data_IF_253432263830
#
_entry.id   IF_253432263830
#
_cell.length_a   1.000
_cell.length_b   1.000
_cell.length_c   1.000
_cell.angle_alpha   90.00
_cell.angle_beta   90.00
_cell.angle_gamma   90.00
#
_symmetry.space_group_name_H-M   'P 1'
#
loop_
_entity.id
_entity.type
_entity.pdbx_description
1 polymer ?
#
# COMPACT_ATOMS: atom_id res chain seq x y z
N UNK A 1 13.22 -11.85 -22.26
CA UNK A 1 13.65 -11.72 -21.03
C UNK A 1 13.02 -11.01 -20.09
N UNK A 2 13.40 -9.56 -19.86
CA UNK A 2 13.62 -8.54 -19.37
C UNK A 2 12.08 -7.79 -19.37
N UNK A 3 11.37 -7.79 -20.23
CA UNK A 3 9.78 -7.38 -20.33
C UNK A 3 9.15 -9.14 -19.38
N UNK A 4 9.18 -9.83 -19.99
CA UNK A 4 8.50 -11.12 -18.83
C UNK A 4 8.87 -11.01 -17.13
N UNK A 5 9.97 -10.71 -17.09
CA UNK A 5 10.12 -10.51 -15.84
C UNK A 5 9.99 -8.88 -15.03
N UNK A 6 10.00 -8.12 -15.76
CA UNK A 6 9.16 -6.67 -14.97
C UNK A 6 7.71 -6.97 -15.19
N UNK A 7 6.65 -7.68 -15.71
CA UNK A 7 5.49 -8.11 -15.89
C UNK A 7 5.27 -9.18 -14.72
N UNK A 8 6.56 -10.10 -14.29
CA UNK A 8 6.29 -10.73 -13.85
C UNK A 8 5.83 -9.66 -12.04
N UNK A 9 7.04 -9.31 -12.05
CA UNK A 9 6.97 -8.24 -11.12
C UNK A 9 6.29 -7.27 -10.62
N UNK A 10 5.70 -6.94 -11.45
CA UNK A 10 4.26 -5.93 -11.14
C UNK A 10 3.04 -7.08 -11.16
N UNK A 11 3.33 -8.03 -11.48
CA UNK A 11 1.94 -9.45 -10.93
C UNK A 11 2.31 -9.42 -9.29
N UNK A 12 3.19 -9.58 -8.99
CA UNK A 12 3.44 -10.10 -7.80
C UNK A 12 3.28 -9.25 -7.16
N UNK A 13 3.64 -7.73 -6.98
CA UNK A 13 3.55 -6.17 -6.18
C UNK A 13 1.73 -6.04 -6.36
N UNK A 14 0.63 -6.54 -7.69
CA UNK A 14 -0.35 -6.66 -7.49
C UNK A 14 -1.08 -7.71 -6.73
N UNK A 15 -0.61 -8.62 -6.75
CA UNK A 15 -1.17 -9.71 -5.61
C UNK A 15 -0.92 -9.12 -4.44
N UNK A 16 0.05 -8.38 -3.80
CA UNK A 16 0.75 -8.09 -2.50
C UNK A 16 -0.38 -7.14 -2.16
N UNK A 17 -1.15 -6.38 -2.64
CA UNK A 17 -1.92 -4.89 -2.78
C UNK A 17 -3.02 -5.49 -2.83
N UNK A 18 -3.57 -6.28 -3.55
CA UNK A 18 -5.07 -6.82 -4.27
C UNK A 18 -5.65 -7.94 -3.73
N UNK A 19 -4.65 -9.54 -2.94
CA UNK A 19 -4.77 -10.29 -3.10
C UNK A 19 -5.90 -10.73 -2.22
N UNK A 20 -7.66 -11.18 -2.16
CA UNK A 20 -8.23 -11.91 -1.24
C UNK A 20 -8.11 -12.91 -0.65
N UNK A 21 -7.75 -13.17 0.66
CA UNK A 21 -7.57 -14.31 1.45
C UNK A 21 -8.50 -15.32 0.89
N UNK A 22 -7.99 -16.51 0.44
CA UNK A 22 -8.93 -18.11 0.17
C UNK A 22 -8.43 -18.97 0.69
N UNK A 23 -9.57 -18.92 1.85
CA UNK A 23 -9.68 -20.14 2.76
C UNK A 23 -10.51 -21.14 2.09
N UNK A 24 -10.13 -22.01 1.16
CA UNK A 24 -10.92 -23.03 0.94
C UNK A 24 -10.62 -24.05 1.50
N UNK A 25 -11.91 -24.28 2.52
CA UNK A 25 -11.77 -25.44 4.01
C UNK A 25 -11.36 -26.45 2.49
N UNK A 26 -10.22 -27.50 3.50
CA UNK A 26 -9.89 -28.25 2.87
C UNK A 26 -10.20 -29.63 1.91
N UNK A 27 -10.40 -28.78 0.48
CA UNK A 27 -10.87 -29.45 -0.64
C UNK A 27 -9.07 -29.48 -1.87
N UNK A 28 -8.73 -30.76 -1.52
CA UNK A 28 -7.32 -30.58 -2.26
C UNK A 28 -6.95 -29.93 -2.96
N UNK A 29 -7.55 -29.37 -3.65
CA UNK A 29 -7.84 -28.47 -5.14
C UNK A 29 -7.84 -27.41 -5.42
N UNK A 30 -7.29 -26.68 -4.27
CA UNK A 30 -7.20 -25.01 -4.47
C UNK A 30 -6.40 -24.72 -3.48
N UNK A 31 -5.09 -23.56 -4.01
CA UNK A 31 -3.97 -23.51 -3.55
C UNK A 31 -4.86 -21.96 -2.32
N UNK A 32 -4.32 -21.95 -1.11
CA UNK A 32 -4.57 -20.93 -0.16
C UNK A 32 -4.01 -19.38 -0.63
N UNK A 33 -4.66 -18.69 -1.25
CA UNK A 33 -4.23 -17.01 -1.28
C UNK A 33 -3.38 -16.77 -0.06
N UNK A 34 -2.21 -15.52 0.03
CA UNK A 34 -2.27 -14.69 0.82
C UNK A 34 -3.05 -13.69 0.64
N UNK A 35 -3.25 -13.24 2.06
CA UNK A 35 -4.21 -11.60 2.20
C UNK A 35 -3.03 -10.55 1.54
N UNK A 36 -3.81 -9.81 0.80
CA UNK A 36 -3.36 -8.34 0.30
C UNK A 36 -3.25 -7.68 1.36
N UNK A 37 -3.02 -6.40 1.15
CA UNK A 37 -3.32 -5.17 2.00
C UNK A 37 -4.75 -4.47 1.92
N UNK A 38 -5.44 -4.80 0.81
CA UNK A 38 -6.51 -3.98 0.95
C UNK A 38 -7.33 -4.80 1.75
N UNK A 39 -7.10 -6.15 1.61
CA UNK A 39 -8.24 -7.45 2.04
C UNK A 39 -7.60 -7.38 3.65
N UNK A 40 -6.73 -6.85 3.82
CA UNK A 40 -6.02 -6.55 4.98
C UNK A 40 -6.86 -5.69 6.25
N UNK A 41 -6.87 -4.48 5.39
CA UNK A 41 -7.26 -3.40 6.43
C UNK A 41 -8.86 -3.62 6.28
N UNK A 42 -9.52 -3.84 5.26
CA UNK A 42 -10.87 -4.71 5.05
C UNK A 42 -11.24 -5.39 6.19
N UNK A 43 -10.66 -6.49 6.46
CA UNK A 43 -11.24 -7.61 7.58
C UNK A 43 -10.67 -7.00 8.84
N UNK A 44 -9.66 -5.72 9.00
CA UNK A 44 -9.26 -5.85 10.59
C UNK A 44 -8.75 -4.49 10.66
N UNK A 45 -9.35 -3.44 9.56
CA UNK A 45 -8.88 -2.09 9.93
C UNK A 45 -9.92 -1.14 10.10
N UNK A 46 -9.87 0.13 10.21
CA UNK A 46 -10.99 1.36 9.57
C UNK A 46 -10.94 1.56 7.95
N UNK A 47 -12.62 1.07 8.01
CA UNK A 47 -12.87 1.28 6.54
C UNK A 47 -13.93 2.26 5.92
N UNK A 48 -13.60 3.71 5.95
CA UNK A 48 -14.94 4.70 5.90
C UNK A 48 -15.07 5.02 4.48
N UNK A 49 -16.57 5.17 3.91
CA UNK A 49 -17.18 5.24 2.69
C UNK A 49 -17.12 6.20 2.34
N UNK A 50 -17.29 6.82 1.25
CA UNK A 50 -17.87 7.59 0.07
C UNK A 50 -17.05 9.34 0.91
N UNK A 51 -15.79 9.31 1.12
CA UNK A 51 -15.07 10.64 1.26
C UNK A 51 -15.80 11.42 0.33
N UNK A 52 -16.05 12.60 0.27
CA UNK A 52 -16.13 13.60 -0.57
C UNK A 52 -15.45 14.89 0.36
N UNK A 53 -14.84 15.77 -0.62
CA UNK A 53 -14.64 17.05 -0.08
C UNK A 53 -15.93 18.29 -0.05
N UNK A 54 -16.93 17.68 -0.57
CA UNK A 54 -18.18 18.51 -0.11
C UNK A 54 -18.49 18.55 1.14
N UNK A 55 -18.24 17.37 1.58
CA UNK A 55 -18.88 17.30 3.41
C UNK A 55 -17.95 18.11 4.15
N UNK A 56 -16.56 18.65 3.64
CA UNK A 56 -16.10 19.45 4.42
C UNK A 56 -14.76 18.47 5.72
N UNK A 57 -14.57 19.30 6.71
CA UNK A 57 -13.42 18.80 7.66
C UNK A 57 -14.18 17.47 7.93
N UNK A 58 -15.59 17.57 8.24
CA UNK A 58 -16.52 15.98 8.92
C UNK A 58 -16.05 15.05 8.89
N UNK A 59 -15.80 14.81 7.85
CA UNK A 59 -15.52 13.32 7.25
C UNK A 59 -14.30 12.87 7.63
N UNK A 60 -13.41 13.90 7.56
CA UNK A 60 -11.60 13.39 8.01
C UNK A 60 -12.00 13.62 9.46
N UNK A 61 -12.89 14.07 10.22
CA UNK A 61 -12.49 14.34 11.50
C UNK A 61 -13.16 12.63 11.86
N UNK A 62 -14.03 12.46 11.35
CA UNK A 62 -14.22 11.02 11.66
C UNK A 62 -13.31 9.95 11.48
N UNK A 63 -12.41 9.87 10.52
CA UNK A 63 -11.37 8.79 10.26
C UNK A 63 -10.56 9.10 11.78
N UNK A 64 -10.40 10.30 12.39
CA UNK A 64 -9.49 10.68 13.34
C UNK A 64 -9.91 10.39 14.50
N UNK A 65 -11.68 10.02 14.88
CA UNK A 65 -12.06 9.48 16.01
C UNK A 65 -11.96 8.15 15.74
N UNK A 66 -11.91 7.61 14.28
CA UNK A 66 -11.75 6.01 14.53
C UNK A 66 -10.54 5.62 14.84
N UNK A 67 -9.22 6.62 14.59
CA UNK A 67 -8.31 6.18 14.88
C UNK A 67 -7.47 6.37 16.47
N UNK A 68 -8.08 7.83 17.08
CA UNK A 68 -8.08 7.67 18.30
C UNK A 68 -8.65 6.42 19.24
N UNK A 69 -9.97 5.85 18.95
CA UNK A 69 -10.28 4.53 19.31
C UNK A 69 -9.56 3.50 19.27
N UNK A 70 -8.62 2.87 18.48
CA UNK A 70 -7.80 2.02 18.09
C UNK A 70 -6.82 2.47 19.00
N UNK A 71 -6.04 3.46 19.47
CA UNK A 71 -4.73 3.93 20.02
C UNK A 71 -3.78 4.28 19.05
N UNK A 72 -4.06 5.22 17.59
CA UNK A 72 -3.81 4.86 16.78
C UNK A 72 -1.87 5.77 16.72
N UNK A 73 -1.54 5.62 15.50
CA UNK A 73 0.15 6.13 15.70
C UNK A 73 -0.11 7.29 14.43
N UNK A 74 0.79 8.31 15.38
CA UNK A 74 0.37 9.86 15.26
C UNK A 74 0.51 10.52 13.88
N UNK A 75 2.06 9.15 13.05
CA UNK A 75 2.15 9.69 12.06
C UNK A 75 2.05 8.67 10.89
N UNK A 76 1.22 9.26 9.76
CA UNK A 76 0.49 8.46 8.79
C UNK A 76 0.52 8.79 7.31
N UNK A 77 1.22 8.22 6.61
CA UNK A 77 0.93 8.47 4.81
C UNK A 77 -0.18 7.84 4.16
N UNK A 78 -0.73 8.90 3.78
CA UNK A 78 -2.31 9.07 2.72
C UNK A 78 -1.84 8.37 1.20
N UNK A 79 -1.86 7.83 0.95
CA UNK A 79 -2.07 7.32 -0.46
C UNK A 79 -2.88 7.21 -1.22
N UNK A 80 -3.27 8.48 -2.31
CA UNK A 80 -4.50 9.03 -2.96
C UNK A 80 -4.49 8.67 -4.07
N UNK A 81 -5.71 8.00 -4.44
CA UNK A 81 -6.19 8.51 -5.98
C UNK A 81 -6.13 9.81 -6.36
N UNK A 82 -6.17 10.16 -7.84
CA UNK A 82 -5.73 11.07 -8.31
C UNK A 82 -6.84 12.51 -7.97
N UNK A 83 -8.25 11.62 -8.28
CA UNK A 83 -9.10 12.54 -7.87
C UNK A 83 -9.85 12.81 -6.37
N UNK A 84 -9.26 11.80 -5.41
CA UNK A 84 -9.63 12.37 -3.85
C UNK A 84 -8.46 12.95 -3.84
N UNK A 85 -7.33 12.80 -4.74
CA UNK A 85 -6.06 13.45 -3.69
C UNK A 85 -6.16 15.37 -4.44
N UNK A 86 -7.03 15.78 -5.58
CA UNK A 86 -7.88 17.11 -5.89
C UNK A 86 -8.61 17.72 -4.88
N UNK A 87 -9.56 16.79 -4.56
CA UNK A 87 -10.66 16.89 -4.15
C UNK A 87 -10.06 16.77 -2.57
N UNK A 88 -9.12 16.30 -1.82
CA UNK A 88 -8.40 17.17 -0.70
C UNK A 88 -7.82 18.43 -0.52
N UNK A 89 -7.26 19.06 -1.43
CA UNK A 89 -6.08 20.04 -2.06
C UNK A 89 -7.82 21.24 -1.90
N UNK A 90 -8.89 21.00 -2.47
CA UNK A 90 -9.79 21.69 -2.87
C UNK A 90 -10.11 21.94 -1.26
N UNK A 91 -10.71 21.14 -0.30
CA UNK A 91 -11.38 20.74 0.70
C UNK A 91 -10.21 21.76 1.80
N UNK A 92 -8.81 21.69 1.83
CA UNK A 92 -8.09 22.34 2.31
C UNK A 92 -7.77 23.98 2.05
N UNK A 93 -7.93 24.03 0.86
CA UNK A 93 -8.13 25.74 0.24
C UNK A 93 -9.29 26.27 0.66
N UNK A 94 -10.50 25.67 0.81
CA UNK A 94 -12.05 25.94 1.08
C UNK A 94 -11.55 26.38 2.44
N UNK A 95 -10.94 25.56 3.58
CA UNK A 95 -11.07 26.10 5.09
C UNK A 95 -10.14 27.45 4.90
N UNK A 96 -8.98 27.70 4.41
CA UNK A 96 -8.04 28.83 3.92
C UNK A 96 -8.33 30.16 3.43
N UNK A 97 -9.35 30.10 2.48
CA UNK A 97 -10.19 30.56 2.00
C UNK A 97 -11.54 31.44 2.70
N UNK A 98 -12.06 30.52 3.74
CA UNK A 98 -13.45 30.99 4.28
C UNK A 98 -13.34 31.96 5.73
N UNK A 99 -11.49 31.87 6.02
CA UNK A 99 -11.34 32.91 6.92
C UNK A 99 -11.35 34.16 6.75
N UNK A 100 -11.84 34.85 6.07
CA UNK A 100 -12.30 36.33 5.82
C UNK A 100 -11.82 37.40 6.97
N UNK A 101 -9.91 37.05 7.51
CA UNK A 101 -9.57 37.69 8.41
C UNK A 101 -8.16 37.59 8.23
N UNK A 102 -7.24 36.78 7.17
CA UNK A 102 -5.87 37.38 7.45
C UNK A 102 -4.75 36.57 8.32
N UNK A 103 -5.10 35.61 8.56
CA UNK A 103 -3.91 34.53 9.29
C UNK A 103 -4.88 33.07 9.56
N UNK A 104 -4.27 32.38 8.21
CA UNK A 104 -4.53 30.56 8.43
C UNK A 104 -3.59 30.45 9.35
N UNK A 105 -3.41 30.53 11.15
CA UNK A 105 -2.72 29.97 11.59
C UNK A 105 -2.32 28.58 11.66
N UNK A 106 -1.33 27.99 11.32
CA UNK A 106 -1.03 26.64 11.82
C UNK A 106 -1.47 25.57 11.03
N UNK A 107 -2.02 25.67 9.58
CA UNK A 107 -2.39 24.37 8.88
C UNK A 107 -1.33 24.16 8.12
N UNK A 108 -0.87 25.23 7.81
CA UNK A 108 1.00 24.75 6.70
C UNK A 108 1.87 25.39 7.04
N UNK A 109 3.01 24.73 7.33
CA UNK A 109 4.08 24.89 7.20
C UNK A 109 4.78 25.35 5.62
N UNK A 110 3.99 26.94 5.16
CA UNK A 110 4.36 27.11 4.17
C UNK A 110 5.81 28.33 4.05
N UNK A 111 6.29 28.32 3.03
CA UNK A 111 6.98 29.35 2.65
C UNK A 111 6.08 29.34 1.15
N UNK A 112 6.45 31.40 0.98
CA UNK A 112 5.72 31.83 -0.19
C UNK A 112 5.86 30.99 -1.76
N UNK A 113 7.00 30.09 -1.32
CA UNK A 113 7.09 29.66 -3.00
C UNK A 113 6.26 28.11 -2.91
N UNK A 114 5.29 27.66 -1.95
CA UNK A 114 4.44 26.98 -1.97
C UNK A 114 2.98 27.16 -2.32
N UNK A 115 3.22 28.45 -1.87
CA UNK A 115 1.77 28.95 -2.37
C UNK A 115 1.44 28.87 -4.02
N UNK A 116 2.26 28.83 -4.89
CA UNK A 116 2.25 28.92 -6.09
C UNK A 116 2.14 27.22 -6.53
N UNK A 117 2.33 26.75 -5.90
CA UNK A 117 1.79 25.12 -5.89
C UNK A 117 0.70 24.86 -5.48
N UNK A 118 -0.40 24.31 -5.89
CA UNK A 118 -1.49 24.48 -5.82
C UNK A 118 -1.83 22.66 -5.71
N UNK A 119 -0.83 22.06 -4.83
CA UNK A 119 -0.35 20.29 -4.17
C UNK A 119 -0.17 20.95 -2.78
N UNK A 120 -0.82 20.44 -1.66
CA UNK A 120 -0.19 20.28 -0.32
C UNK A 120 0.54 18.52 -0.35
N UNK A 121 1.52 18.51 -0.05
CA UNK A 121 2.35 17.18 0.26
C UNK A 121 2.37 16.39 1.84
N UNK A 122 1.94 17.25 3.13
CA UNK A 122 1.77 17.01 4.51
C UNK A 122 0.25 18.18 4.82
N UNK A 123 -0.15 17.78 5.88
CA UNK A 123 -0.83 18.19 7.15
C UNK A 123 -0.79 17.92 8.68
N UNK A 124 -1.30 18.42 9.14
CA UNK A 124 -1.54 17.97 10.66
C UNK A 124 -2.70 18.25 11.11
N UNK A 125 -3.20 17.57 11.68
CA UNK A 125 -4.66 17.55 12.28
C UNK A 125 -4.99 17.35 13.89
N UNK A 126 -5.09 17.99 14.68
CA UNK A 126 -4.63 17.74 16.12
C UNK A 126 -3.28 17.45 16.66
N UNK A 127 -3.13 16.24 17.09
CA UNK A 127 -1.82 15.26 17.05
C UNK A 127 -1.17 14.67 15.99
N UNK A 128 -2.03 13.93 15.01
CA UNK A 128 -1.61 13.75 13.78
C UNK A 128 -1.33 14.32 12.70
N UNK A 129 -0.15 13.86 12.34
CA UNK A 129 0.76 14.23 10.85
C UNK A 129 0.53 13.16 9.53
N UNK A 130 -0.08 13.86 8.80
CA UNK A 130 -0.28 13.25 7.34
C UNK A 130 0.53 13.72 6.40
N UNK A 131 0.95 12.45 5.72
CA UNK A 131 1.86 12.54 4.24
C UNK A 131 1.02 12.46 2.93
N UNK A 132 0.61 13.39 2.21
CA UNK A 132 0.03 12.97 0.83
C UNK A 132 0.54 12.53 0.13
N UNK A 133 -0.17 11.30 -0.99
CA UNK A 133 1.32 11.19 -2.09
C UNK A 133 -0.02 10.99 -2.67
N UNK A 134 0.28 11.04 -4.25
CA UNK A 134 -0.72 10.08 -4.97
C UNK A 134 -0.49 9.08 -5.83
N UNK A 135 -1.03 8.16 -5.80
CA UNK A 135 -0.73 6.94 -5.83
C UNK A 135 -1.42 6.28 -7.13
N UNK A 136 -0.51 6.60 -8.44
CA UNK A 136 -0.98 6.14 -9.90
C UNK A 136 -1.75 5.08 -9.82
N UNK A 137 -1.10 4.05 -8.89
CA UNK A 137 -1.76 2.48 -9.32
C UNK A 137 -3.20 2.66 -9.12
N UNK A 138 -3.77 3.66 -8.07
CA UNK A 138 -5.16 3.40 -8.10
C UNK A 138 -5.74 4.18 -9.01
N UNK A 139 -5.20 5.15 -10.14
CA UNK A 139 -5.83 5.43 -11.16
C UNK A 139 -5.49 4.64 -12.63
N UNK A 140 -5.58 3.13 -12.55
CA UNK A 140 -4.65 2.44 -13.73
C UNK A 140 -5.67 1.41 -13.68
N UNK A 141 -6.77 1.43 -14.63
CA UNK A 141 -7.80 0.65 -14.65
C UNK A 141 -7.25 -0.57 -15.57
N UNK A 142 -6.24 -0.13 -16.00
CA UNK A 142 -5.38 -1.67 -16.90
C UNK A 142 -4.85 -2.49 -15.97
N UNK A 143 -3.98 -2.33 -15.35
CA UNK A 143 -3.21 -2.75 -14.01
C UNK A 143 -3.87 -3.52 -12.87
N UNK A 144 -4.84 -2.33 -12.43
CA UNK A 144 -5.73 -3.15 -11.30
C UNK A 144 -6.81 -4.39 -11.48
N UNK A 145 -6.42 -5.07 -10.91
CA UNK A 145 -7.19 -6.51 -11.11
C UNK A 145 -8.78 -6.23 -10.81
N UNK A 146 -9.27 -7.05 -11.76
CA UNK A 146 -10.46 -6.86 -12.27
C UNK A 146 -11.67 -7.36 -11.07
N UNK A 147 -10.90 -7.76 -9.78
CA UNK A 147 -11.67 -7.68 -8.70
C UNK A 147 -12.86 -6.95 -8.36
N UNK A 148 -14.31 -7.56 -8.38
CA UNK A 148 -15.44 -6.29 -8.11
C UNK A 148 -15.15 -5.68 -7.05
N UNK A 149 -14.60 -5.95 -5.73
CA UNK A 149 -14.30 -5.68 -4.15
C UNK A 149 -13.67 -4.28 -4.12
N UNK A 150 -12.62 -3.72 -4.95
CA UNK A 150 -11.46 -3.16 -5.17
C UNK A 150 -11.21 -1.91 -6.13
N UNK A 151 -11.79 -2.07 -7.10
CA UNK A 151 -12.07 -1.02 -7.99
C UNK A 151 -12.41 0.54 -7.57
N UNK A 152 -13.07 0.54 -6.13
CA UNK A 152 -13.73 1.72 -5.84
C UNK A 152 -12.65 1.88 -4.14
N UNK A 153 -11.50 1.53 -4.32
CA UNK A 153 -10.46 2.41 -3.64
C UNK A 153 -10.07 3.54 -3.66
N UNK A 154 -10.63 4.77 -3.11
CA UNK A 154 -10.10 6.33 -2.89
C UNK A 154 -8.51 6.51 -2.28
N UNK A 155 -8.40 5.80 -1.60
CA UNK A 155 -7.40 5.75 -0.96
C UNK A 155 -6.98 5.15 0.54
N UNK A 156 -5.62 5.22 1.20
CA UNK A 156 -5.74 4.34 2.14
C UNK A 156 -4.26 4.88 2.81
N UNK A 157 -4.66 4.41 4.15
CA UNK A 157 -4.01 5.37 5.54
C UNK A 157 -2.93 4.49 6.06
N UNK A 158 -1.37 4.63 5.57
CA UNK A 158 -0.81 3.71 6.61
C UNK A 158 0.06 4.51 7.52
N UNK A 159 0.52 3.68 8.35
CA UNK A 159 1.15 4.17 9.88
C UNK A 159 2.88 4.04 9.17
N UNK A 160 3.13 5.56 9.71
CA UNK A 160 4.49 5.62 9.16
C UNK A 160 5.12 5.18 10.48
N UNK A 161 6.35 4.95 10.40
CA UNK A 161 7.64 4.05 11.85
C UNK A 161 7.55 2.67 11.57
N UNK A 162 7.81 2.39 12.56
CA UNK A 162 8.59 0.92 12.88
C UNK A 162 7.82 0.18 14.34
N UNK A 163 7.72 -0.99 13.77
CA UNK A 163 7.12 -1.84 14.92
C UNK A 163 9.05 -2.30 15.39
N UNK A 164 9.03 -2.31 16.73
CA UNK A 164 10.53 -2.86 17.50
C UNK A 164 9.71 -4.67 17.75
N UNK A 165 10.46 -5.99 17.14
CA UNK A 165 10.67 -7.39 17.33
C UNK A 165 11.80 -7.79 17.63
N UNK A 166 11.49 -8.86 18.97
CA UNK A 166 12.21 -9.56 18.96
C UNK A 166 12.99 -10.32 18.18
N UNK A 167 13.77 -10.68 17.58
CA UNK A 167 14.26 -11.94 16.73
C UNK A 167 14.60 -13.08 17.74
N UNK A 168 14.41 -14.10 17.65
CA UNK A 168 15.04 -14.78 18.76
C UNK A 168 16.41 -15.98 18.10
N UNK A 169 16.18 -15.66 16.84
CA UNK A 169 17.42 -16.23 15.87
C UNK A 169 18.80 -15.35 15.94
N UNK A 170 18.73 -13.85 15.79
CA UNK A 170 19.75 -13.18 15.85
C UNK A 170 19.64 -12.73 17.05
N UNK A 171 19.07 -12.73 18.08
CA UNK A 171 18.79 -12.45 19.44
C UNK A 171 19.33 -10.86 19.89
N UNK A 172 18.31 -10.35 18.89
CA UNK A 172 18.66 -8.77 18.79
C UNK A 172 16.92 -8.12 18.80
N UNK A 173 16.73 -7.28 19.03
CA UNK A 173 15.35 -6.36 18.25
C UNK A 173 15.72 -5.82 17.41
N UNK A 174 14.72 -6.24 16.62
CA UNK A 174 14.90 -5.62 15.04
C UNK A 174 13.52 -5.00 15.19
N UNK A 175 14.26 -3.78 14.23
CA UNK A 175 12.85 -2.42 14.16
C UNK A 175 12.31 -2.65 12.54
N UNK A 176 11.72 -2.69 12.18
CA UNK A 176 10.38 -3.02 11.09
C UNK A 176 9.15 -2.10 10.90
N UNK A 177 9.39 -1.88 9.54
CA UNK A 177 8.07 -0.50 9.16
C UNK A 177 6.85 -1.59 9.45
N UNK A 178 5.53 -1.26 10.02
CA UNK A 178 4.60 -1.90 9.96
C UNK A 178 3.76 -2.22 8.77
N UNK A 179 4.13 -1.63 7.65
CA UNK A 179 3.88 -2.59 6.62
C UNK A 179 5.28 -3.39 5.93
N UNK A 180 5.95 -3.93 5.63
CA UNK A 180 6.71 -4.87 5.17
C UNK A 180 6.16 -6.63 4.60
N UNK A 181 7.40 -6.23 3.41
CA UNK A 181 7.51 -7.60 2.85
C UNK A 181 8.39 -8.43 3.31
N UNK A 182 8.16 -10.02 4.05
CA UNK A 182 9.37 -10.84 3.92
C UNK A 182 9.51 -12.05 2.70
N UNK A 183 10.11 -12.62 2.65
CA UNK A 183 10.65 -13.60 2.18
C UNK A 183 11.14 -14.84 2.44
N UNK A 184 10.89 -16.01 2.05
CA UNK A 184 10.90 -16.91 2.48
C UNK A 184 12.63 -17.07 2.89
N UNK A 185 13.30 -18.30 3.59
CA UNK A 185 14.33 -18.09 4.00
C UNK A 185 14.85 -19.58 3.68
N UNK A 186 16.16 -19.26 2.82
CA UNK A 186 15.89 -20.88 2.50
C UNK A 186 17.49 -20.82 1.95
N UNK A 187 18.81 -21.49 2.59
CA UNK A 187 20.53 -21.56 2.58
C UNK A 187 20.93 -22.33 1.39
N UNK A 188 20.03 -22.57 0.57
CA UNK A 188 20.38 -23.03 -0.70
C UNK A 188 20.23 -22.36 -2.07
N UNK A 189 18.93 -21.36 -1.92
CA UNK A 189 18.16 -20.52 -3.15
C UNK A 189 17.79 -19.53 -2.46
N UNK A 190 18.23 -18.01 -3.50
CA UNK A 190 17.72 -16.77 -2.95
C UNK A 190 15.83 -16.96 -3.67
N UNK A 191 15.32 -17.01 -2.43
CA UNK A 191 13.41 -17.11 -2.48
C UNK A 191 13.03 -15.69 -2.93
N UNK A 192 13.55 -14.42 -3.14
CA UNK A 192 13.60 -13.42 -3.62
C UNK A 192 12.83 -13.38 -4.93
N UNK A 193 13.64 -13.45 -6.06
CA UNK A 193 14.00 -13.69 -7.32
C UNK A 193 14.80 -15.10 -7.79
N UNK A 194 14.09 -16.14 -7.69
CA UNK A 194 14.84 -16.96 -8.57
C UNK A 194 14.64 -17.32 -10.10
N UNK A 195 15.71 -17.81 -10.82
CA UNK A 195 15.49 -17.81 -12.36
C UNK A 195 16.36 -19.02 -12.86
N UNK A 196 15.74 -19.51 -13.37
CA UNK A 196 16.43 -20.56 -14.25
C UNK A 196 16.03 -21.14 -15.70
N UNK A 197 17.18 -21.52 -16.69
CA UNK A 197 16.33 -21.92 -17.76
C UNK A 197 16.20 -23.53 -17.69
N UNK A 198 15.15 -23.71 -18.65
CA UNK A 198 14.95 -24.96 -19.31
C UNK A 198 14.78 -24.93 -20.44
N UNK A 199 15.06 -26.60 -21.43
CA UNK A 199 15.05 -26.67 -22.90
C UNK A 199 16.19 -27.18 -23.23
N UNK A 200 16.54 -27.34 -24.57
CA UNK A 200 17.50 -27.93 -25.23
C UNK A 200 18.30 -26.57 -25.74
N UNK A 201 17.99 -25.38 -25.80
CA UNK A 201 18.87 -23.92 -26.48
C UNK A 201 19.26 -23.38 -24.61
N UNK A 202 20.13 -22.63 -24.75
CA UNK A 202 20.73 -22.00 -24.06
C UNK A 202 22.12 -22.78 -22.45
N UNK A 203 22.33 -23.73 -22.91
CA UNK A 203 23.10 -24.71 -22.43
C UNK A 203 21.79 -25.50 -21.20
N UNK A 204 21.18 -25.64 -21.02
CA UNK A 204 20.29 -26.25 -20.07
C UNK A 204 19.78 -27.83 -20.19
N UNK A 205 19.68 -28.31 -21.31
CA UNK A 205 20.00 -29.47 -21.82
C UNK A 205 18.76 -30.61 -20.82
N UNK A 206 17.57 -29.38 -20.57
CA UNK A 206 16.72 -30.37 -20.06
C UNK A 206 15.60 -30.92 -20.68
N UNK A 207 15.56 -30.75 -21.87
CA UNK A 207 14.33 -31.18 -22.78
C UNK A 207 15.00 -31.61 -23.91
N UNK A 208 14.08 -32.69 -25.11
CA UNK A 208 14.40 -33.00 -26.39
C UNK A 208 13.67 -31.71 -26.89
N UNK A 209 13.02 -30.81 -26.62
CA UNK A 209 12.49 -29.64 -27.50
C UNK A 209 13.10 -28.60 -27.31
N UNK A 210 13.41 -28.20 -29.19
CA UNK A 210 14.16 -27.42 -29.63
C UNK A 210 13.41 -25.74 -29.06
N UNK A 211 13.57 -25.88 -27.68
CA UNK A 211 13.14 -24.32 -27.44
C UNK A 211 14.05 -23.51 -26.33
N UNK A 212 13.81 -22.70 -25.18
CA UNK A 212 14.41 -22.38 -24.18
C UNK A 212 13.44 -21.51 -23.52
N UNK A 213 13.20 -21.98 -21.88
CA UNK A 213 12.12 -21.52 -21.14
C UNK A 213 13.07 -20.68 -20.00
N UNK A 214 12.30 -19.39 -19.80
CA UNK A 214 13.34 -18.88 -18.73
C UNK A 214 11.80 -18.45 -18.06
N UNK A 215 12.29 -19.67 -16.36
CA UNK A 215 11.30 -19.63 -15.34
C UNK A 215 11.50 -18.73 -13.96
N UNK A 216 10.56 -18.04 -13.85
CA UNK A 216 10.84 -17.01 -12.53
C UNK A 216 10.40 -17.77 -10.97
N UNK A 217 10.61 -17.53 -9.83
CA UNK A 217 10.38 -17.88 -9.04
C UNK A 217 9.78 -16.93 -7.91
N UNK A 218 9.30 -16.88 -6.83
CA UNK A 218 9.51 -15.64 -5.71
C UNK A 218 8.81 -15.78 -4.88
N UNK A 219 9.11 -16.62 -3.28
CA UNK A 219 8.16 -16.54 -2.27
C UNK A 219 8.31 -15.72 -1.42
N UNK A 220 6.89 -14.56 -1.23
CA UNK A 220 6.92 -13.73 -0.53
C UNK A 220 5.50 -13.34 0.14
N UNK A 221 5.81 -13.07 1.15
CA UNK A 221 4.18 -12.69 1.77
C UNK A 221 4.37 -11.32 2.01
N UNK A 222 3.17 -10.41 2.20
CA UNK A 222 2.97 -9.11 2.52
C UNK A 222 3.15 -9.60 4.16
N UNK A 223 3.05 -8.73 5.07
CA UNK A 223 2.96 -8.35 6.71
C UNK A 223 2.41 -6.97 7.15
N UNK A 224 1.12 -6.82 7.27
CA UNK A 224 0.82 -5.81 7.66
C UNK A 224 0.14 -5.82 9.36
N UNK A 225 0.79 -4.99 9.67
CA UNK A 225 0.95 -4.48 10.99
C UNK A 225 0.04 -3.44 11.68
N UNK A 226 -0.47 -3.32 12.37
CA UNK A 226 -1.29 -1.73 12.79
C UNK A 226 -2.62 -1.62 11.48
N UNK A 227 -3.00 -2.87 11.31
CA UNK A 227 -3.89 -2.32 9.83
C UNK A 227 -5.49 -1.61 10.65
N UNK A 228 -5.47 -1.71 12.02
CA UNK A 228 -6.75 -0.92 12.73
C UNK A 228 -6.29 0.29 12.61
N UNK A 229 -5.23 0.84 12.31
CA UNK A 229 -4.33 2.37 12.45
C UNK A 229 -5.28 3.14 11.35
#
# INVERSE_FOLDING_TARGET
>A
ESETRLRFEDYLEMSMVESEYNQIAATAATNPGSQGMFAAIQARGNVEVGFTAAAGLDEFDSILKNLDTQGAIEENMLFLQRQTSLDFDDMLASISGGFSGGTAFGLFENSEEMALNLGFSGFRRGSYDFYKTDWKYLNDASTRGASTGISSVEGVLVPAGTSTVYDQILGTNIRRPFLHVRYRASASDDRRMKSWLTGSVGGAETSTLDAMEVNFLSERCLVTQAANN
#
